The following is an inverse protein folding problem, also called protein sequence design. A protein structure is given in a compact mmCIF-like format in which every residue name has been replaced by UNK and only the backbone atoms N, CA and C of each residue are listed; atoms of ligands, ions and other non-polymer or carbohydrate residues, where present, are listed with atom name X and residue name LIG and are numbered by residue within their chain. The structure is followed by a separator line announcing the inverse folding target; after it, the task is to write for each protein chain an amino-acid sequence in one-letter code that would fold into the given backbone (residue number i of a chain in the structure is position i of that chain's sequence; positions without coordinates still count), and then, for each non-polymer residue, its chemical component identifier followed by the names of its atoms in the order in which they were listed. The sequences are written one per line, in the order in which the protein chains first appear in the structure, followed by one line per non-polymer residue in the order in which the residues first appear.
data_IF_155065590596
#
_entry.id   IF_155065590596
#
_cell.length_a   1.000
_cell.length_b   1.000
_cell.length_c   1.000
_cell.angle_alpha   90.00
_cell.angle_beta   90.00
_cell.angle_gamma   90.00
#
_symmetry.space_group_name_H-M   'P 1'
#
loop_
_entity.id
_entity.type
_entity.pdbx_description
1 polymer ?
#
# COMPACT_ATOMS: atom_id res chain seq x y z
N UNK A 1 -2.44 -4.67 -22.80
CA UNK A 1 -1.84 -4.32 -21.03
C UNK A 1 -0.62 -4.18 -21.00
N UNK A 2 -0.08 -3.31 -19.84
CA UNK A 2 1.36 -3.19 -19.98
C UNK A 2 2.37 -4.16 -19.22
N UNK A 3 1.75 -5.27 -18.50
CA UNK A 3 2.16 -5.80 -17.68
C UNK A 3 1.78 -7.36 -17.58
N UNK A 4 2.34 -8.27 -19.01
CA UNK A 4 1.81 -9.75 -19.13
C UNK A 4 2.84 -10.35 -18.53
N UNK A 5 2.38 -11.69 -18.52
CA UNK A 5 3.23 -12.79 -18.45
C UNK A 5 4.55 -12.65 -17.24
N UNK A 6 4.47 -11.55 -16.36
CA UNK A 6 5.45 -11.65 -15.55
C UNK A 6 5.25 -12.20 -13.86
N UNK A 7 6.81 -12.32 -13.87
CA UNK A 7 6.96 -12.32 -11.85
C UNK A 7 6.11 -11.44 -11.26
N UNK A 8 5.82 -11.81 -9.88
CA UNK A 8 5.68 -10.86 -9.05
C UNK A 8 6.46 -9.84 -8.93
N UNK A 9 7.85 -10.50 -8.38
CA UNK A 9 9.25 -9.72 -8.02
C UNK A 9 9.42 -8.85 -9.50
N UNK A 10 9.58 -9.37 -10.88
CA UNK A 10 9.70 -8.64 -11.76
C UNK A 10 8.45 -7.02 -11.86
N UNK A 11 7.59 -7.76 -11.42
CA UNK A 11 6.14 -6.75 -11.42
C UNK A 11 6.33 -5.88 -10.68
N UNK A 12 7.13 -5.81 -9.22
CA UNK A 12 7.21 -4.68 -8.50
C UNK A 12 8.60 -3.83 -8.63
N UNK A 13 9.73 -4.71 -9.58
CA UNK A 13 10.83 -3.61 -10.21
C UNK A 13 10.19 -2.90 -11.32
N UNK A 14 9.50 -3.21 -12.21
CA UNK A 14 8.67 -2.39 -13.15
C UNK A 14 8.34 -0.93 -12.69
N UNK A 15 7.47 -1.65 -11.66
CA UNK A 15 6.42 -0.48 -11.37
C UNK A 15 7.09 -0.08 -10.32
N UNK A 16 8.08 0.22 -10.36
CA UNK A 16 8.93 1.07 -8.97
C UNK A 16 9.42 1.96 -9.94
N UNK A 17 10.61 1.33 -11.29
CA UNK A 17 10.78 2.34 -12.46
C UNK A 17 10.41 2.98 -13.17
N UNK A 18 8.70 2.59 -13.49
CA UNK A 18 8.07 3.34 -14.34
C UNK A 18 7.20 4.17 -13.67
N UNK A 19 6.90 4.05 -12.47
CA UNK A 19 6.07 5.59 -11.61
C UNK A 19 6.79 6.13 -10.38
N UNK A 20 7.98 5.46 -9.43
CA UNK A 20 8.18 6.19 -8.09
C UNK A 20 9.71 6.30 -8.72
N UNK A 21 10.52 5.99 -9.82
CA UNK A 21 11.80 6.76 -10.03
C UNK A 21 12.27 7.67 -9.34
N UNK A 22 11.65 9.00 -9.26
CA UNK A 22 12.00 9.69 -8.31
C UNK A 22 12.49 9.78 -6.86
N UNK A 23 11.71 8.59 -6.21
CA UNK A 23 11.64 8.03 -5.21
C UNK A 23 12.73 7.15 -4.32
N UNK A 24 12.86 6.90 -3.90
CA UNK A 24 13.18 5.24 -3.20
C UNK A 24 11.94 4.45 -3.08
N UNK A 25 12.70 3.16 -4.02
CA UNK A 25 11.39 2.23 -3.69
C UNK A 25 12.21 0.54 -3.26
N UNK A 26 13.70 1.05 -3.46
CA UNK A 26 14.06 -0.67 -3.16
C UNK A 26 14.18 -0.94 -1.58
N UNK A 27 13.92 -0.18 -0.67
CA UNK A 27 14.27 -0.85 0.55
C UNK A 27 13.16 -1.42 0.53
N UNK A 28 13.68 -2.50 1.98
CA UNK A 28 13.01 -4.18 1.67
C UNK A 28 12.26 -3.64 3.68
N UNK A 29 11.36 -3.85 3.96
CA UNK A 29 10.57 -3.56 5.27
C UNK A 29 9.92 -4.45 5.51
N UNK A 30 10.67 -5.61 6.93
CA UNK A 30 10.08 -6.76 6.98
C UNK A 30 9.42 -7.91 5.97
N UNK A 31 8.24 -7.51 6.05
CA UNK A 31 6.85 -8.69 5.47
C UNK A 31 6.52 -8.00 4.06
N UNK A 32 6.47 -6.33 4.01
CA UNK A 32 5.81 -5.67 3.47
C UNK A 32 6.83 -5.70 2.02
N UNK A 33 5.96 -6.26 0.95
CA UNK A 33 6.34 -6.41 -0.38
C UNK A 33 7.08 -5.08 -1.32
N UNK A 34 6.10 -4.10 -1.00
CA UNK A 34 6.56 -2.85 -1.60
C UNK A 34 6.55 -1.50 -0.98
N UNK A 35 7.53 -0.34 -1.00
CA UNK A 35 7.48 0.63 -0.26
C UNK A 35 8.17 1.82 -0.75
N UNK A 36 7.27 2.80 -0.95
CA UNK A 36 7.94 4.12 -1.89
C UNK A 36 8.45 4.93 -0.39
N UNK A 37 9.32 5.65 -0.41
CA UNK A 37 9.97 6.83 0.19
C UNK A 37 10.47 7.48 -0.10
N UNK A 38 10.69 9.12 0.54
CA UNK A 38 11.13 10.04 -0.29
C UNK A 38 12.52 9.96 -0.33
N UNK A 39 13.42 10.23 -1.17
CA UNK A 39 14.83 9.92 -1.41
C UNK A 39 15.71 10.31 -0.25
N UNK A 40 15.63 11.30 0.21
CA UNK A 40 16.37 11.51 1.78
C UNK A 40 15.53 11.55 3.24
N UNK A 41 16.13 11.15 3.94
CA UNK A 41 15.97 10.63 5.39
C UNK A 41 16.06 12.07 5.79
N UNK A 42 14.86 11.96 6.97
CA UNK A 42 15.17 13.41 7.69
C UNK A 42 15.12 13.03 9.62
N UNK A 43 16.14 13.14 10.28
CA UNK A 43 16.17 13.62 11.55
C UNK A 43 16.89 11.93 11.53
N UNK A 44 17.24 11.47 10.38
CA UNK A 44 17.66 9.97 11.07
C UNK A 44 16.31 9.09 10.19
N UNK A 45 15.42 9.40 10.04
CA UNK A 45 13.93 8.70 9.74
C UNK A 45 13.77 8.51 8.27
N UNK A 46 13.08 7.71 7.64
CA UNK A 46 12.95 7.74 6.71
C UNK A 46 11.43 8.31 6.43
N UNK A 47 10.62 8.84 5.66
CA UNK A 47 9.15 9.36 5.33
C UNK A 47 8.84 8.75 3.99
N UNK A 48 8.14 7.84 4.59
CA UNK A 48 7.04 6.54 3.60
C UNK A 48 6.11 7.15 3.11
N UNK A 49 5.50 7.47 1.60
CA UNK A 49 4.40 7.91 1.15
C UNK A 49 3.70 6.25 0.82
N UNK A 50 4.10 5.13 0.58
CA UNK A 50 3.22 3.94 0.38
C UNK A 50 4.11 2.89 0.88
N UNK A 51 3.26 2.18 1.80
CA UNK A 51 3.26 0.59 1.40
C UNK A 51 2.27 -0.28 0.84
N UNK A 52 2.96 -1.32 0.34
CA UNK A 52 2.00 -2.18 -0.46
C UNK A 52 2.22 -3.31 -0.86
N UNK A 53 0.97 -3.82 -1.01
CA UNK A 53 1.16 -5.31 -1.14
C UNK A 53 1.16 -5.88 -2.89
N UNK A 54 1.79 -6.47 -3.68
CA UNK A 54 1.85 -7.03 -4.81
C UNK A 54 1.66 -8.69 -5.05
N UNK A 55 0.55 -8.30 -6.09
CA UNK A 55 0.60 -9.60 -6.78
C UNK A 55 0.24 -9.80 -8.00
N UNK A 56 0.61 -10.72 -8.48
CA UNK A 56 0.85 -11.23 -10.24
C UNK A 56 -0.68 -11.06 -10.89
N UNK A 57 -0.84 -11.01 -12.21
CA UNK A 57 -1.56 -11.36 -13.07
C UNK A 57 -2.94 -10.28 -12.63
N UNK A 58 -3.93 -11.17 -12.30
CA UNK A 58 -5.27 -10.25 -11.77
C UNK A 58 -5.82 -10.41 -10.18
N UNK A 59 -4.50 -10.76 -9.61
CA UNK A 59 -5.03 -11.57 -8.23
C UNK A 59 -6.26 -10.02 -7.87
N UNK A 60 -7.02 -10.66 -7.08
CA UNK A 60 -8.20 -9.40 -6.13
C UNK A 60 -7.44 -8.64 -5.59
N UNK A 61 -7.48 -7.39 -5.74
CA UNK A 61 -6.26 -6.14 -4.89
C UNK A 61 -7.37 -6.09 -3.66
N UNK A 62 -8.77 -6.75 -3.26
CA UNK A 62 -8.79 -6.38 -1.83
C UNK A 62 -8.76 -7.55 -0.78
N UNK A 63 -8.35 -8.63 -1.93
CA UNK A 63 -7.61 -9.55 -0.61
C UNK A 63 -6.61 -9.42 -0.41
N UNK A 64 -5.94 -9.13 -1.52
CA UNK A 64 -4.32 -8.30 -1.41
C UNK A 64 -4.52 -7.06 -0.17
N UNK A 65 -4.72 -6.10 -0.01
CA UNK A 65 -5.45 -5.22 0.65
C UNK A 65 -5.64 -5.90 2.17
N UNK A 66 -6.28 -6.56 2.37
CA UNK A 66 -6.43 -7.38 3.59
C UNK A 66 -5.21 -8.07 4.01
N UNK A 67 -4.14 -8.59 3.45
CA UNK A 67 -3.26 -9.81 3.47
C UNK A 67 -2.11 -8.39 4.41
N UNK A 68 -2.18 -7.89 3.22
CA UNK A 68 -1.27 -6.16 4.03
C UNK A 68 -1.85 -5.82 5.41
N UNK A 69 -2.87 -5.45 5.49
CA UNK A 69 -3.41 -4.73 7.02
C UNK A 69 -2.64 -6.13 7.64
N UNK A 70 -3.35 -7.67 7.56
CA UNK A 70 -2.69 -8.13 8.44
C UNK A 70 -1.49 -8.25 8.72
N UNK A 71 -0.89 -8.38 7.60
CA UNK A 71 0.39 -8.41 7.42
C UNK A 71 1.09 -6.83 8.53
N UNK A 72 0.99 -5.87 8.89
CA UNK A 72 1.18 -4.90 9.15
C UNK A 72 1.04 -5.22 10.82
N UNK A 73 -0.66 -5.56 10.79
CA UNK A 73 -0.96 -5.50 12.44
C UNK A 73 -0.24 -6.81 13.10
N UNK A 74 0.15 -8.16 12.44
CA UNK A 74 1.03 -9.54 12.71
C UNK A 74 2.20 -8.72 13.29
N UNK A 75 2.95 -7.63 12.24
CA UNK A 75 4.32 -7.33 13.05
C UNK A 75 4.68 -6.42 13.58
N UNK A 76 3.73 -5.38 13.32
CA UNK A 76 3.44 -4.36 14.50
C UNK A 76 4.51 -3.62 14.24
N UNK A 77 4.54 -3.29 12.35
CA UNK A 77 5.33 -2.36 12.11
C UNK A 77 5.24 -0.96 12.08
N UNK A 78 3.93 -0.57 12.30
CA UNK A 78 3.79 0.72 13.12
C UNK A 78 4.37 1.85 14.74
N UNK A 79 4.49 0.47 15.47
CA UNK A 79 5.48 0.58 16.62
C UNK A 79 7.06 1.29 16.05
N UNK A 80 7.38 0.56 15.22
CA UNK A 80 8.80 0.82 14.56
C UNK A 80 9.48 1.96 13.80
N UNK A 81 8.06 1.86 13.11
CA UNK A 81 8.29 2.91 11.77
C UNK A 81 7.45 3.95 11.46
N UNK A 82 7.18 5.02 11.26
CA UNK A 82 6.41 6.30 10.72
C UNK A 82 5.75 5.83 10.08
N UNK A 83 4.28 5.42 10.20
CA UNK A 83 3.16 5.12 9.13
C UNK A 83 3.47 5.62 7.92
N UNK A 84 3.00 5.53 6.55
CA UNK A 84 2.87 5.87 5.37
C UNK A 84 2.06 6.69 5.07
N UNK A 85 1.80 7.83 4.27
CA UNK A 85 0.66 8.57 4.12
C UNK A 85 -0.55 7.15 3.17
N UNK A 86 0.15 6.53 2.41
CA UNK A 86 -1.32 5.63 1.65
C UNK A 86 -0.51 4.21 2.06
N UNK A 87 -1.74 3.29 1.88
CA UNK A 87 -1.46 1.81 1.73
C UNK A 87 -1.80 1.40 0.47
N UNK A 88 -1.41 0.75 -0.19
CA UNK A 88 -1.29 0.54 -1.73
C UNK A 88 -1.69 -1.13 -2.10
N UNK A 89 -2.03 -1.68 -3.07
CA UNK A 89 -2.32 -2.94 -3.71
C UNK A 89 -1.86 -2.48 -5.22
N UNK A 90 -1.18 -3.79 -5.65
CA UNK A 90 -1.34 -3.61 -6.88
C UNK A 90 -1.07 -4.99 -8.13
N UNK A 91 -1.96 -5.28 -8.69
CA UNK A 91 -1.61 -6.66 -9.60
C UNK A 91 -0.61 -6.05 -11.21
N UNK A 92 -0.97 -6.76 -12.27
CA UNK A 92 -0.67 -6.30 -13.21
C UNK A 92 -0.97 -5.57 -14.08
N UNK A 93 -2.46 -5.26 -13.50
CA UNK A 93 -3.67 -4.68 -14.38
C UNK A 93 -3.51 -3.15 -13.74
N UNK A 94 -3.51 -3.01 -12.55
CA UNK A 94 -3.91 -1.61 -12.10
C UNK A 94 -3.42 -1.58 -10.32
N UNK A 95 -3.43 -0.27 -10.30
CA UNK A 95 -2.71 0.28 -8.80
C UNK A 95 -3.78 1.07 -8.14
N UNK A 96 -3.97 0.45 -6.79
CA UNK A 96 -5.09 1.63 -5.79
C UNK A 96 -4.38 1.94 -4.53
N UNK A 97 -5.18 3.10 -4.19
CA UNK A 97 -4.14 3.41 -2.94
C UNK A 97 -5.30 4.02 -2.02
N UNK A 98 -5.42 3.94 -0.78
CA UNK A 98 -5.87 4.11 -0.08
C UNK A 98 -5.29 4.72 1.42
N UNK A 99 -6.04 6.22 1.79
CA UNK A 99 -4.87 6.69 2.76
C UNK A 99 -5.30 5.69 4.27
N UNK A 100 -3.61 5.92 4.87
CA UNK A 100 -3.34 5.33 5.69
C UNK A 100 -4.45 5.26 6.90
N UNK A 101 -4.62 7.00 7.11
CA UNK A 101 -6.05 7.25 8.37
C UNK A 101 -7.29 6.74 8.46
N UNK A 102 -7.44 6.07 7.19
CA UNK A 102 -8.72 5.29 7.16
C UNK A 102 -8.83 4.13 8.09
N UNK A 103 -7.58 3.55 7.78
CA UNK A 103 -6.95 2.01 8.36
C UNK A 103 -6.63 2.11 9.60
N UNK A 104 -6.30 3.36 10.42
CA UNK A 104 -5.64 3.06 11.65
C UNK A 104 -5.94 2.65 12.53
N UNK A 105 -7.22 2.55 12.65
CA UNK A 105 -8.06 2.61 13.72
C UNK A 105 -7.89 1.06 14.19
N UNK A 106 -7.95 0.12 12.75
CA UNK A 106 -7.97 -1.56 12.99
C UNK A 106 -6.91 -1.93 13.73
N UNK A 107 -5.65 -1.33 14.25
CA UNK A 107 -4.64 -2.07 14.79
C UNK A 107 -4.61 -1.74 15.97
N UNK A 108 -5.68 -0.77 16.53
CA UNK A 108 -6.02 -0.98 18.15
C UNK A 108 -7.27 -1.46 18.61
N UNK A 109 -7.31 -2.08 18.12
CA UNK A 109 -8.91 -2.85 17.95
C UNK A 109 -8.26 -3.91 19.50
N UNK A 110 -9.07 -4.05 20.07
CA UNK A 110 -9.32 -4.71 21.02
C UNK A 110 -9.56 -6.25 20.88
N UNK A 111 -9.55 -7.10 21.21
CA UNK A 111 -10.07 -8.85 20.98
C UNK A 111 -9.65 -9.37 20.16
N UNK A 112 -8.72 -8.41 18.93
CA UNK A 112 -8.40 -9.03 17.54
C UNK A 112 -7.03 -10.24 17.55
N UNK A 113 -7.53 -11.15 16.72
CA UNK A 113 -6.06 -12.13 17.06
C UNK A 113 -5.13 -11.81 15.93
N UNK A 114 -4.32 -10.97 16.19
CA UNK A 114 -3.06 -10.26 14.68
C UNK A 114 -2.27 -11.10 14.94
N UNK A 115 -2.35 -12.88 15.48
CA UNK A 115 -1.14 -13.74 15.27
C UNK A 115 -1.38 -14.73 13.70
N UNK A 116 -2.97 -14.74 13.08
CA UNK A 116 -3.29 -15.66 12.34
C UNK A 116 -1.92 -15.02 11.29
N UNK A 117 -1.66 -16.11 10.11
CA UNK A 117 -1.12 -15.95 9.05
C UNK A 117 -1.81 -15.12 7.52
N UNK A 118 -1.38 -13.99 7.43
CA UNK A 118 -2.19 -13.09 6.56
C UNK A 118 -2.21 -13.60 5.24
N UNK A 119 -1.72 -14.75 5.03
CA UNK A 119 -2.07 -15.35 3.14
C UNK A 119 -2.80 -16.28 3.79
N UNK A 120 -3.24 -16.70 4.90
CA UNK A 120 -4.78 -17.32 5.00
C UNK A 120 -5.91 -16.58 5.28
N UNK A 121 -6.63 -17.01 3.97
CA UNK A 121 -8.00 -16.24 3.65
C UNK A 121 -9.05 -16.68 4.31
N UNK A 122 -8.86 -17.95 5.04
CA UNK A 122 -9.57 -18.98 5.97
C UNK A 122 -10.46 -18.02 7.15
N UNK A 123 -9.71 -17.34 7.41
CA UNK A 123 -9.58 -16.84 8.99
C UNK A 123 -10.64 -16.02 9.57
N UNK A 124 -11.50 -16.30 10.02
CA UNK A 124 -12.42 -14.90 10.61
C UNK A 124 -11.80 -14.03 10.51
N UNK A 125 -10.54 -13.48 11.10
CA UNK A 125 -9.75 -12.35 11.48
C UNK A 125 -9.61 -12.32 9.87
N UNK A 126 -9.41 -12.73 8.70
CA UNK A 126 -9.06 -11.92 7.14
C UNK A 126 -10.72 -11.61 6.69
N UNK A 127 -11.57 -12.01 7.09
CA UNK A 127 -12.78 -12.21 6.77
C UNK A 127 -13.41 -10.33 7.10
N UNK A 128 -13.12 -10.40 8.31
CA UNK A 128 -13.38 -9.11 8.85
C UNK A 128 -12.34 -7.95 8.77
N UNK A 129 -11.27 -8.06 8.27
CA UNK A 129 -10.69 -7.02 7.80
C UNK A 129 -10.74 -6.51 6.31
N UNK A 130 -11.04 -7.87 5.41
CA UNK A 130 -10.84 -7.81 4.13
C UNK A 130 -12.95 -7.15 3.99
N UNK A 131 -13.67 -6.68 5.10
CA UNK A 131 -15.11 -6.90 4.54
C UNK A 131 -14.52 -4.87 4.90
N UNK A 132 -13.97 -4.58 6.05
CA UNK A 132 -13.58 -3.20 6.24
C UNK A 132 -12.67 -2.84 5.38
N UNK A 133 -11.86 -3.34 4.71
CA UNK A 133 -11.17 -2.67 3.94
C UNK A 133 -11.71 -2.72 2.25
N UNK A 134 -12.38 -3.97 1.91
CA UNK A 134 -13.12 -3.38 0.72
C UNK A 134 -14.28 -2.02 1.12
N UNK A 135 -14.52 -2.18 2.19
CA UNK A 135 -16.17 -0.85 2.02
C UNK A 135 -14.83 0.36 1.44
N UNK A 136 -13.77 0.44 2.48
CA UNK A 136 -13.16 1.81 2.68
C UNK A 136 -12.41 1.97 0.57
N UNK A 137 -12.32 0.40 0.19
CA UNK A 137 -11.58 0.80 -0.83
C UNK A 137 -12.25 1.27 -2.30
N UNK A 138 -13.92 0.62 -2.21
CA UNK A 138 -14.77 1.08 -3.11
C UNK A 138 -15.24 2.80 -2.89
N UNK A 139 -15.12 3.00 -1.29
CA UNK A 139 -15.87 4.30 -1.21
C UNK A 139 -14.60 5.45 -1.30
N UNK A 140 -13.44 5.58 -1.19
CA UNK A 140 -12.14 6.18 -1.19
C UNK A 140 -11.18 5.87 -1.77
N UNK A 141 -11.24 4.62 -2.34
CA UNK A 141 -9.61 4.20 -2.86
C UNK A 141 -9.49 5.10 -4.66
N UNK A 142 -8.18 5.38 -4.73
CA UNK A 142 -7.70 6.07 -5.93
C UNK A 142 -7.21 4.50 -7.17
N UNK A 143 -8.19 4.44 -7.78
CA UNK A 143 -7.45 2.94 -8.96
C UNK A 143 -6.98 3.85 -9.98
N UNK A 144 -5.99 3.28 -10.55
CA UNK A 144 -5.59 3.43 -11.67
C UNK A 144 -4.79 2.58 -12.52
N UNK A 145 -5.53 2.31 -13.93
CA UNK A 145 -4.91 1.43 -14.42
C UNK A 145 -3.86 1.52 -15.18
N UNK A 146 -2.93 0.51 -15.50
CA UNK A 146 -1.36 0.83 -15.64
C UNK A 146 -1.41 0.41 -17.59
N UNK A 147 -1.09 1.81 -17.88
CA UNK A 147 -0.83 2.27 -19.74
C UNK A 147 -1.99 3.44 -19.48
N UNK A 148 -3.23 2.74 -19.18
CA UNK A 148 -4.68 3.62 -19.36
C UNK A 148 -4.78 5.28 -18.73
N UNK A 149 -4.31 4.51 -17.24
CA UNK A 149 -4.24 5.49 -16.49
C UNK A 149 -3.04 6.62 -16.22
N UNK A 150 -1.94 6.37 -16.98
CA UNK A 150 -0.89 6.81 -16.71
C UNK A 150 -0.20 8.22 -16.24
N UNK A 151 -1.47 9.10 -16.97
CA UNK A 151 -1.14 10.18 -16.73
C UNK A 151 -1.77 10.82 -15.33
N UNK A 152 -2.94 10.23 -14.68
CA UNK A 152 -3.34 10.33 -13.97
C UNK A 152 -2.98 9.90 -12.73
N UNK A 153 -2.19 8.44 -13.08
CA UNK A 153 -1.35 7.99 -11.88
C UNK A 153 -0.21 9.14 -11.74
N UNK A 154 0.60 9.84 -12.41
CA UNK A 154 1.89 10.39 -12.11
C UNK A 154 1.27 11.33 -11.87
N UNK A 155 0.37 12.16 -12.03
CA UNK A 155 -0.48 13.25 -11.03
C UNK A 155 -0.69 12.85 -9.91
N UNK A 156 -1.28 11.95 -9.80
CA UNK A 156 -1.25 11.79 -8.09
C UNK A 156 -0.63 11.52 -7.48
N UNK A 157 0.57 10.78 -7.94
CA UNK A 157 1.82 10.55 -6.94
C UNK A 157 2.67 11.94 -7.17
N UNK A 158 2.97 12.85 -8.00
CA UNK A 158 3.31 14.31 -8.03
C UNK A 158 2.79 15.11 -6.85
N UNK A 159 1.26 15.28 -6.85
CA UNK A 159 1.00 15.67 -5.82
C UNK A 159 0.71 15.25 -4.67
N UNK A 160 0.75 14.13 -4.30
CA UNK A 160 0.39 13.36 -2.83
C UNK A 160 1.75 12.97 -2.25
N UNK A 161 2.62 12.33 -3.51
CA UNK A 161 4.10 12.02 -2.02
C UNK A 161 4.92 13.09 -2.24
N UNK A 162 4.79 13.95 -1.17
CA UNK A 162 5.10 15.07 -0.79
C UNK A 162 4.92 15.16 0.56
N UNK A 163 6.00 15.63 0.90
CA UNK A 163 6.43 15.95 2.74
C UNK A 163 5.48 17.36 3.16
N UNK A 164 5.08 17.20 3.91
CA UNK A 164 3.62 17.96 5.33
C UNK A 164 2.70 17.81 3.84
N UNK A 165 2.32 17.04 3.52
CA UNK A 165 0.61 16.55 2.79
C UNK A 165 0.09 15.17 3.50
N UNK A 166 -1.09 15.53 4.14
CA UNK A 166 -1.80 14.42 4.64
C UNK A 166 -2.20 13.24 3.50
N UNK A 167 -2.95 11.99 3.74
CA UNK A 167 -3.29 11.51 2.81
C UNK A 167 -4.87 11.73 2.37
N UNK A 168 -5.02 12.64 2.96
CA UNK A 168 -6.53 13.28 2.50
C UNK A 168 -6.47 14.58 1.37
N UNK A 169 -5.13 14.91 1.09
CA UNK A 169 -4.93 16.25 0.60
C UNK A 169 -5.21 17.60 1.73
N UNK A 170 -5.28 17.18 2.64
CA UNK A 170 -4.92 18.41 3.76
C UNK A 170 -3.73 18.43 3.93
N UNK A 171 -3.31 19.95 3.75
CA UNK A 171 -2.24 20.56 4.13
C UNK A 171 -1.88 20.38 5.54
N UNK A 172 -0.87 20.06 6.33
CA UNK A 172 -0.58 20.22 7.79
C UNK A 172 -0.08 21.70 7.78
N UNK A 173 -0.84 22.54 9.21
CA UNK A 173 -0.61 23.70 9.43
C UNK A 173 0.43 23.72 10.55
#
# INVERSE_FOLDING_TARGET
MKYQNILEEELKNKVGHDYFAAYNHTDIIERIDFAVAHPETFFGQKHYFLWAEAKRANFDIYKALAQLVLTIGKARTFERLLPPNYLGVFNSQLIAFIPYWEVQDIFTQNDFNWSVTPSDHNTAEFEQVYNRVKNILERNAYHFRFGTDDKELHTFIKENFVIGKTSTNKIYK
#
